data_IF_600385386016
#
_entry.id   IF_600385386016
#
_cell.length_a   1.000
_cell.length_b   1.000
_cell.length_c   1.000
_cell.angle_alpha   90.00
_cell.angle_beta   90.00
_cell.angle_gamma   90.00
#
_symmetry.space_group_name_H-M   'P 1'
#
loop_
_entity.id
_entity.type
_entity.pdbx_description
1 polymer ?
#
# COMPACT_ATOMS: atom_id res chain seq x y z
N UNK A 1 18.66 41.49 -54.15
CA UNK A 1 19.88 40.54 -53.22
C UNK A 1 19.64 39.88 -51.79
N UNK A 2 18.59 39.20 -51.23
CA UNK A 2 18.01 39.47 -50.14
C UNK A 2 18.54 37.87 -49.26
N UNK A 3 19.15 37.75 -48.73
CA UNK A 3 20.06 36.72 -47.66
C UNK A 3 18.88 36.17 -47.08
N UNK A 4 18.75 34.95 -46.89
CA UNK A 4 17.71 34.62 -45.92
C UNK A 4 18.85 33.84 -44.74
N UNK A 5 18.41 34.10 -43.51
CA UNK A 5 19.34 33.43 -42.67
C UNK A 5 18.26 32.43 -41.83
N UNK A 6 18.96 31.24 -42.70
CA UNK A 6 18.40 29.95 -41.98
C UNK A 6 18.85 29.36 -40.44
N UNK A 7 17.94 29.50 -39.33
CA UNK A 7 18.12 29.60 -38.41
C UNK A 7 17.81 27.74 -38.08
N UNK A 8 18.87 27.13 -37.26
CA UNK A 8 18.75 25.51 -37.19
C UNK A 8 18.07 25.73 -35.79
N UNK A 9 16.68 25.28 -35.97
CA UNK A 9 16.34 24.89 -34.55
C UNK A 9 16.74 23.61 -34.12
N UNK A 10 17.77 23.16 -33.57
CA UNK A 10 18.08 21.50 -32.62
C UNK A 10 17.33 21.91 -31.66
N UNK A 11 16.31 21.19 -31.38
CA UNK A 11 15.79 20.21 -29.95
C UNK A 11 14.91 19.88 -30.74
N UNK A 12 14.57 18.28 -31.42
CA UNK A 12 13.78 17.09 -31.48
C UNK A 12 14.23 15.87 -31.49
N UNK A 13 14.36 15.22 -30.10
CA UNK A 13 15.08 13.96 -29.93
C UNK A 13 13.63 13.07 -29.77
N UNK A 14 12.77 13.11 -30.68
CA UNK A 14 11.10 12.51 -31.02
C UNK A 14 12.02 11.42 -31.61
N UNK A 15 12.76 10.26 -31.50
CA UNK A 15 12.20 9.21 -32.19
C UNK A 15 10.60 8.96 -32.80
N UNK A 16 10.70 8.83 -33.81
CA UNK A 16 9.00 8.93 -34.31
C UNK A 16 9.03 7.26 -34.26
N UNK A 17 7.50 7.25 -33.67
CA UNK A 17 7.15 5.83 -33.28
C UNK A 17 6.58 5.49 -34.44
N UNK A 18 7.80 4.12 -35.00
CA UNK A 18 7.32 3.58 -35.64
C UNK A 18 5.82 2.82 -35.64
N UNK A 19 5.31 3.01 -36.39
CA UNK A 19 3.97 2.18 -35.84
C UNK A 19 3.79 1.22 -36.97
N UNK A 20 3.95 -0.12 -36.75
CA UNK A 20 4.71 -1.21 -37.58
C UNK A 20 2.93 -2.01 -37.75
N UNK A 21 2.33 -1.77 -38.92
CA UNK A 21 1.12 -2.54 -39.25
C UNK A 21 0.95 -3.75 -39.05
N UNK A 22 -0.20 -3.92 -38.79
CA UNK A 22 0.02 -5.97 -38.20
C UNK A 22 -0.32 -6.84 -39.59
N UNK A 23 -0.67 -5.72 -40.65
CA UNK A 23 -0.97 -6.93 -41.75
C UNK A 23 0.35 -7.11 -42.45
N UNK A 24 1.71 -6.38 -42.42
CA UNK A 24 3.14 -6.11 -42.62
C UNK A 24 3.91 -7.41 -42.30
N UNK A 25 3.37 -7.93 -41.53
CA UNK A 25 4.23 -8.90 -40.33
C UNK A 25 4.30 -10.20 -40.85
N UNK A 26 5.27 -11.25 -40.91
CA UNK A 26 5.13 -12.30 -41.32
C UNK A 26 4.61 -13.19 -40.50
N UNK A 27 4.13 -14.30 -40.69
CA UNK A 27 3.03 -15.55 -39.87
C UNK A 27 4.58 -15.80 -38.74
N UNK A 28 5.46 -16.34 -38.98
CA UNK A 28 6.66 -16.16 -38.04
C UNK A 28 7.03 -14.56 -36.57
N UNK A 29 6.95 -13.61 -37.40
CA UNK A 29 6.45 -12.12 -36.56
C UNK A 29 5.29 -12.73 -35.45
N UNK A 30 4.67 -12.49 -36.22
CA UNK A 30 3.42 -12.67 -35.92
C UNK A 30 3.03 -13.57 -34.58
N UNK A 31 3.88 -14.32 -34.79
CA UNK A 31 3.73 -16.00 -33.95
C UNK A 31 4.58 -15.18 -32.83
N UNK A 32 5.45 -14.82 -32.79
CA UNK A 32 6.30 -14.47 -31.30
C UNK A 32 5.99 -13.52 -30.87
N UNK A 33 5.18 -12.22 -31.59
CA UNK A 33 4.43 -11.33 -31.23
C UNK A 33 3.37 -11.67 -30.04
N UNK A 34 2.90 -12.80 -30.72
CA UNK A 34 2.08 -13.76 -29.81
C UNK A 34 2.50 -14.25 -28.74
N UNK A 35 3.47 -14.88 -28.89
CA UNK A 35 4.34 -15.53 -27.81
C UNK A 35 5.15 -14.48 -26.82
N UNK A 36 5.87 -13.39 -27.09
CA UNK A 36 5.80 -12.60 -26.02
C UNK A 36 4.75 -12.02 -25.48
N UNK A 37 3.35 -11.73 -26.27
CA UNK A 37 2.08 -11.01 -25.31
C UNK A 37 1.67 -12.39 -24.37
N UNK A 38 1.92 -13.58 -24.56
CA UNK A 38 1.57 -14.55 -23.61
C UNK A 38 2.57 -14.45 -22.68
N UNK A 39 3.84 -14.35 -22.70
CA UNK A 39 5.28 -14.59 -21.72
C UNK A 39 4.86 -12.93 -21.13
N UNK A 40 4.48 -11.75 -21.28
CA UNK A 40 3.85 -10.95 -20.80
C UNK A 40 3.25 -11.28 -20.31
N UNK A 41 2.06 -11.38 -20.56
CA UNK A 41 1.00 -11.80 -19.68
C UNK A 41 0.88 -12.69 -18.53
N UNK A 42 1.97 -13.77 -18.72
CA UNK A 42 2.28 -14.51 -17.75
C UNK A 42 3.05 -13.68 -16.73
N UNK A 43 4.02 -13.19 -17.34
CA UNK A 43 4.91 -12.18 -15.98
C UNK A 43 3.96 -11.45 -15.39
N UNK A 44 2.78 -10.84 -15.81
CA UNK A 44 2.02 -9.97 -14.95
C UNK A 44 0.80 -10.54 -14.47
N UNK A 45 0.74 -11.90 -14.31
CA UNK A 45 -0.01 -12.49 -13.00
C UNK A 45 0.65 -12.96 -12.18
N UNK A 46 1.10 -11.94 -11.16
CA UNK A 46 1.43 -11.95 -9.63
C UNK A 46 0.64 -12.90 -9.07
N UNK A 47 1.00 -13.73 -7.95
CA UNK A 47 0.23 -14.73 -6.98
C UNK A 47 -0.42 -13.75 -6.22
N UNK A 48 -1.22 -13.20 -5.39
CA UNK A 48 -1.26 -12.77 -4.24
C UNK A 48 -0.38 -12.68 -3.07
N UNK A 49 0.74 -13.78 -3.21
CA UNK A 49 1.88 -13.51 -2.34
C UNK A 49 2.61 -12.79 -2.81
N UNK A 50 2.93 -12.67 -4.10
CA UNK A 50 3.82 -12.00 -4.71
C UNK A 50 3.75 -10.42 -4.96
N UNK A 51 1.95 -10.27 -5.37
CA UNK A 51 1.86 -8.98 -5.34
C UNK A 51 2.19 -7.95 -3.78
N UNK A 52 1.96 -8.95 -2.75
CA UNK A 52 1.72 -8.72 -1.40
C UNK A 52 3.38 -8.18 -1.13
N UNK A 53 4.23 -8.88 -1.54
CA UNK A 53 5.97 -9.19 -1.10
C UNK A 53 6.10 -7.67 -2.32
N UNK A 54 5.66 -7.34 -3.75
CA UNK A 54 6.33 -6.53 -4.14
C UNK A 54 5.66 -5.01 -3.62
N UNK A 55 4.80 -4.82 -3.08
CA UNK A 55 4.21 -4.19 -1.81
C UNK A 55 5.05 -3.41 -0.90
N UNK A 56 5.16 -4.48 0.34
CA UNK A 56 6.51 -4.57 0.75
C UNK A 56 7.63 -3.99 0.53
N UNK A 57 7.87 -4.21 -0.75
CA UNK A 57 9.30 -3.68 -1.51
C UNK A 57 8.93 -2.08 -1.95
N UNK A 58 8.31 -1.82 -1.96
CA UNK A 58 7.72 -0.58 -2.82
C UNK A 58 8.05 0.31 -0.83
N UNK A 59 7.70 -0.55 0.07
CA UNK A 59 7.94 0.18 1.47
C UNK A 59 9.02 0.33 1.91
N UNK A 60 9.94 -0.43 2.06
CA UNK A 60 11.41 -0.86 1.99
C UNK A 60 12.15 -0.08 1.21
N UNK A 61 11.90 0.46 -0.01
CA UNK A 61 12.80 1.18 -0.90
C UNK A 61 12.11 2.94 -0.65
N UNK A 62 11.42 3.21 0.69
CA UNK A 62 10.83 4.45 0.56
C UNK A 62 9.79 4.70 -0.23
N UNK A 63 9.26 4.19 -1.39
CA UNK A 63 8.32 4.52 -2.29
C UNK A 63 6.97 4.68 -1.83
N UNK A 64 6.75 5.66 -1.09
CA UNK A 64 5.31 6.12 -0.18
C UNK A 64 4.44 5.27 -0.80
N UNK A 65 4.00 6.40 -1.80
CA UNK A 65 2.94 6.32 -2.95
C UNK A 65 2.34 4.88 -3.61
N UNK A 66 4.33 4.53 -4.20
CA UNK A 66 3.77 2.78 -4.52
C UNK A 66 3.24 2.00 -4.21
N UNK A 67 3.93 2.09 -2.66
CA UNK A 67 3.14 1.30 -1.68
C UNK A 67 1.69 1.07 -0.98
N UNK A 68 1.59 2.54 -1.06
CA UNK A 68 -0.48 2.57 -0.53
C UNK A 68 -0.98 2.23 -1.91
N UNK A 69 -0.49 2.04 -3.16
CA UNK A 69 -1.19 1.94 -4.19
C UNK A 69 -1.26 0.34 -4.28
N UNK A 70 -0.17 -0.03 -4.22
CA UNK A 70 0.05 -1.50 -4.21
C UNK A 70 -0.91 -2.25 -3.00
N UNK A 71 -0.65 -1.78 -1.91
CA UNK A 71 -1.18 -2.32 -0.52
C UNK A 71 -2.97 -1.96 -1.01
N UNK A 72 -3.54 -0.96 -1.26
CA UNK A 72 -4.79 -0.78 -1.54
C UNK A 72 -5.34 -1.76 -2.78
N UNK A 73 -4.75 -1.64 -3.79
CA UNK A 73 -4.79 -2.56 -5.06
C UNK A 73 -4.96 -4.28 -4.32
N UNK A 74 -4.27 -4.57 -3.29
CA UNK A 74 -4.14 -6.02 -2.68
C UNK A 74 -5.51 -6.01 -1.87
N UNK A 75 -5.71 -4.75 -0.96
CA UNK A 75 -6.98 -5.53 -0.27
C UNK A 75 -8.32 -5.10 -0.86
N UNK A 76 -8.44 -4.76 -2.41
CA UNK A 76 -9.72 -4.38 -3.04
C UNK A 76 -9.74 -5.81 -3.36
N UNK A 77 -8.46 -6.31 -4.35
CA UNK A 77 -8.96 -7.65 -4.63
C UNK A 77 -8.75 -8.84 -4.14
N UNK A 78 -8.29 -8.87 -3.16
CA UNK A 78 -8.35 -9.67 -2.18
C UNK A 78 -9.10 -10.40 -0.62
N UNK A 79 -10.17 -9.34 -0.50
CA UNK A 79 -10.12 -9.41 0.25
C UNK A 79 -10.79 -10.50 1.60
N UNK A 80 -10.76 -11.78 0.88
CA UNK A 80 -10.93 -12.97 1.53
C UNK A 80 -9.10 -13.63 2.00
N UNK A 81 -8.32 -12.68 1.78
CA UNK A 81 -6.76 -13.38 1.73
C UNK A 81 -6.50 -12.98 3.12
N UNK A 82 -5.44 -14.06 3.63
CA UNK A 82 -5.35 -13.59 5.06
C UNK A 82 -4.34 -12.82 5.22
N UNK A 83 -3.45 -12.10 4.19
CA UNK A 83 -2.61 -10.72 4.50
C UNK A 83 -3.58 -9.58 3.91
N UNK A 84 -4.83 -9.43 3.86
CA UNK A 84 -5.29 -8.28 3.57
C UNK A 84 -5.63 -7.86 4.81
N UNK A 85 -5.46 -8.33 6.39
CA UNK A 85 -5.47 -7.68 7.01
C UNK A 85 -4.00 -6.69 7.51
N UNK A 86 -3.04 -7.69 7.06
CA UNK A 86 -1.58 -7.17 7.01
C UNK A 86 -1.69 -5.89 5.96
N UNK A 87 -2.71 -6.26 5.14
CA UNK A 87 -2.13 -4.43 3.82
C UNK A 87 -2.87 -3.34 4.71
N UNK A 88 -4.14 -3.45 5.36
CA UNK A 88 -4.64 -2.13 6.70
C UNK A 88 -3.66 -2.01 6.84
N UNK A 89 -2.88 -2.70 8.08
CA UNK A 89 -1.73 -2.68 8.72
C UNK A 89 -0.60 -1.95 8.29
N UNK A 90 0.01 -2.16 6.93
CA UNK A 90 0.77 -1.34 6.34
C UNK A 90 0.82 -0.12 5.73
N UNK A 91 -0.85 0.30 5.29
CA UNK A 91 -1.23 1.25 4.77
C UNK A 91 -1.53 2.28 6.27
N UNK A 92 -1.88 1.58 7.04
CA UNK A 92 -1.93 2.48 8.30
C UNK A 92 -0.98 2.66 8.65
N UNK A 93 0.06 2.15 8.78
CA UNK A 93 1.92 2.95 9.22
C UNK A 93 2.54 3.87 8.45
N UNK A 94 2.23 3.83 6.88
CA UNK A 94 2.26 4.81 5.91
C UNK A 94 1.68 5.80 6.32
N UNK A 95 0.74 5.62 6.53
CA UNK A 95 -0.04 7.26 6.59
C UNK A 95 -0.07 7.65 8.19
N UNK A 96 1.02 7.00 9.04
CA UNK A 96 1.46 7.72 10.25
C UNK A 96 2.36 8.35 10.28
N UNK A 97 3.56 7.92 8.95
CA UNK A 97 5.01 8.31 8.99
C UNK A 97 4.32 9.49 7.97
N UNK A 98 3.89 9.47 7.23
CA UNK A 98 3.00 11.41 6.40
C UNK A 98 2.29 11.96 7.24
N UNK A 99 2.30 11.56 8.88
CA UNK A 99 1.50 12.30 9.81
C UNK A 99 0.37 12.42 9.39
N UNK A 100 -0.88 11.58 8.40
CA UNK A 100 -2.18 11.87 8.01
C UNK A 100 -3.03 10.82 9.00
N UNK A 101 -3.10 11.18 10.24
CA UNK A 101 -3.76 10.46 11.27
C UNK A 101 -5.35 10.10 11.16
N UNK A 102 -5.68 10.79 10.57
CA UNK A 102 -7.02 10.51 9.84
C UNK A 102 -7.29 8.91 8.70
N UNK A 103 -6.09 9.14 8.46
CA UNK A 103 -6.44 7.87 7.16
C UNK A 103 -5.77 6.68 7.93
N UNK A 104 -4.63 6.80 8.83
CA UNK A 104 -4.14 5.89 9.39
C UNK A 104 -4.76 4.77 10.85
N UNK A 105 -5.79 6.07 11.05
CA UNK A 105 -6.69 5.63 12.57
C UNK A 105 -8.08 4.82 11.16
N UNK A 106 -8.17 5.21 10.24
CA UNK A 106 -9.61 4.38 9.04
C UNK A 106 -8.78 3.04 8.77
N UNK A 107 -7.86 2.95 9.01
CA UNK A 107 -6.79 1.69 7.94
C UNK A 107 -6.62 0.41 9.11
N UNK A 108 -6.16 1.33 10.30
CA UNK A 108 -6.19 0.29 11.30
C UNK A 108 -6.93 -0.13 11.86
N UNK A 109 -8.54 0.85 12.16
CA UNK A 109 -9.94 0.46 12.98
C UNK A 109 -10.43 -0.31 12.00
N UNK A 110 -10.62 -0.42 10.45
CA UNK A 110 -11.34 -1.13 9.51
C UNK A 110 -10.93 -2.35 9.42
N UNK A 111 -9.09 -2.37 9.33
CA UNK A 111 -8.90 -3.63 9.21
C UNK A 111 -9.02 -4.31 10.39
N UNK A 112 -8.77 -4.08 11.38
CA UNK A 112 -8.86 -5.08 12.69
C UNK A 112 -10.36 -5.18 13.36
N UNK A 113 -11.63 -4.27 12.90
CA UNK A 113 -13.11 -5.06 12.58
C UNK A 113 -13.14 -5.63 11.44
N UNK A 114 -12.40 -5.32 10.46
CA UNK A 114 -12.74 -6.77 9.30
C UNK A 114 -11.93 -8.42 9.58
N UNK A 115 -10.98 -8.23 9.87
CA UNK A 115 -10.19 -9.02 9.51
C UNK A 115 -9.19 -9.08 11.64
N UNK A 116 -10.09 -9.53 12.52
CA UNK A 116 -9.83 -9.36 13.73
C UNK A 116 -8.84 -11.19 14.30
N UNK A 117 -8.59 -11.67 13.30
CA UNK A 117 -7.50 -13.17 13.51
C UNK A 117 -6.34 -12.69 12.55
N UNK A 118 -6.64 -11.34 11.78
CA UNK A 118 -5.05 -11.00 11.22
C UNK A 118 -3.96 -11.65 12.53
N UNK A 119 -3.13 -11.89 11.72
CA UNK A 119 -1.69 -12.01 12.60
C UNK A 119 -0.87 -10.47 12.68
N UNK A 120 -1.70 -9.12 12.64
CA UNK A 120 -1.75 -7.79 12.73
C UNK A 120 -2.50 -7.02 13.81
N UNK A 121 -3.37 -8.15 13.78
CA UNK A 121 -4.88 -7.75 14.94
C UNK A 121 -4.15 -6.81 15.93
N UNK A 122 -3.64 -7.73 16.75
CA UNK A 122 -2.96 -6.87 18.00
C UNK A 122 -2.11 -5.50 17.62
N UNK A 123 -1.37 -5.41 16.53
CA UNK A 123 -0.85 -3.88 16.02
C UNK A 123 -1.37 -3.04 16.05
N UNK A 124 -2.60 -3.70 15.33
CA UNK A 124 -3.32 -2.73 14.27
C UNK A 124 -4.49 -1.62 15.74
N UNK A 125 -4.49 -2.97 16.39
CA UNK A 125 -5.86 -2.46 17.53
C UNK A 125 -4.96 -1.28 18.28
N UNK A 126 -3.50 -1.71 18.81
CA UNK A 126 -3.06 -0.82 19.59
C UNK A 126 -2.75 0.74 18.57
N UNK A 127 -2.11 0.31 17.69
CA UNK A 127 -2.05 1.26 16.53
C UNK A 127 -3.20 2.48 16.66
N UNK A 128 -4.48 1.94 16.49
CA UNK A 128 -5.83 2.59 16.60
C UNK A 128 -5.93 3.73 18.00
N UNK A 129 -5.59 3.05 19.13
CA UNK A 129 -6.02 3.54 20.37
C UNK A 129 -4.56 4.55 20.57
N UNK A 130 -3.18 4.03 20.09
CA UNK A 130 -2.42 5.16 19.93
C UNK A 130 -2.75 6.40 18.72
N UNK A 131 -3.59 6.05 17.96
CA UNK A 131 -3.50 7.79 16.74
C UNK A 131 -5.15 8.28 17.41
N UNK A 132 -5.66 7.80 18.31
CA UNK A 132 -6.56 8.28 18.63
C UNK A 132 -6.04 9.63 19.74
N UNK A 133 -5.15 9.25 20.04
CA UNK A 133 -4.64 10.58 21.04
C UNK A 133 -4.52 11.53 20.08
N UNK A 134 -3.56 11.35 18.88
CA UNK A 134 -3.12 12.10 18.27
C UNK A 134 -4.32 13.10 17.26
N UNK A 135 -5.56 12.25 17.21
CA UNK A 135 -6.53 12.78 16.78
C UNK A 135 -7.68 13.73 18.16
N UNK A 136 -7.26 13.97 19.11
CA UNK A 136 -7.66 13.94 20.60
C UNK A 136 -8.70 13.56 21.35
N UNK A 137 -9.19 12.44 20.76
CA UNK A 137 -9.81 11.66 21.43
C UNK A 137 -9.38 10.43 22.23
N UNK A 138 -9.45 10.95 23.05
CA UNK A 138 -8.65 10.11 24.66
C UNK A 138 -9.69 9.43 24.99
N UNK A 139 -10.79 9.67 25.57
CA UNK A 139 -12.16 8.65 25.81
C UNK A 139 -11.94 7.16 24.97
N UNK A 140 -11.91 7.58 23.67
CA UNK A 140 -12.22 6.25 22.37
C UNK A 140 -10.47 5.95 22.54
N UNK A 141 -9.90 6.18 23.01
CA UNK A 141 -8.26 5.89 23.13
C UNK A 141 -8.35 4.78 24.12
N UNK A 142 -8.71 5.18 25.44
CA UNK A 142 -8.71 4.71 26.60
C UNK A 142 -9.56 3.76 26.36
N UNK A 143 -10.77 3.49 25.97
CA UNK A 143 -11.44 2.42 25.39
C UNK A 143 -10.55 1.50 24.47
N UNK A 144 -10.20 1.76 23.39
CA UNK A 144 -9.61 0.94 23.13
C UNK A 144 -8.47 0.02 23.51
N UNK A 145 -7.61 0.69 24.16
CA UNK A 145 -6.37 0.71 25.34
C UNK A 145 -7.19 -0.90 26.18
N UNK A 146 -8.05 -0.37 26.78
CA UNK A 146 -8.77 -1.50 28.14
C UNK A 146 -9.30 -2.76 26.71
N UNK A 147 -9.59 -2.83 26.19
CA UNK A 147 -10.24 -3.15 24.82
C UNK A 147 -8.78 -4.33 24.44
N UNK A 148 -7.86 -3.96 24.45
CA UNK A 148 -6.30 -4.55 23.84
C UNK A 148 -6.15 -6.01 24.73
N UNK A 149 -5.78 -4.91 26.00
CA UNK A 149 -5.56 -5.46 27.54
C UNK A 149 -6.63 -6.53 27.72
N UNK A 150 -7.86 -6.66 27.36
CA UNK A 150 -8.74 -7.85 27.69
C UNK A 150 -8.44 -8.95 26.48
N UNK A 151 -7.99 -8.66 25.36
CA UNK A 151 -8.36 -9.25 24.24
C UNK A 151 -6.77 -10.18 23.75
N UNK A 152 -5.65 -9.29 24.46
CA UNK A 152 -4.47 -9.50 24.35
C UNK A 152 -3.60 -9.44 25.11
N UNK A 153 -3.73 -10.78 26.20
CA UNK A 153 -3.26 -10.40 27.56
C UNK A 153 -1.91 -10.98 27.60
N UNK A 154 -1.56 -12.03 26.84
CA UNK A 154 0.26 -12.41 26.38
C UNK A 154 0.73 -11.30 25.12
N UNK A 155 0.13 -10.86 24.82
CA UNK A 155 0.94 -9.75 23.62
C UNK A 155 2.01 -8.94 24.39
N UNK A 156 3.12 -8.63 23.38
CA UNK A 156 4.33 -7.79 23.65
C UNK A 156 4.19 -6.78 24.56
N UNK A 157 3.33 -6.06 23.44
CA UNK A 157 2.51 -4.28 23.92
C UNK A 157 1.27 -4.08 25.18
N UNK A 158 0.95 -5.33 25.59
CA UNK A 158 -0.17 -5.55 26.77
C UNK A 158 0.83 -4.72 27.62
N UNK A 159 2.18 -4.39 28.26
CA UNK A 159 2.84 -3.57 29.16
C UNK A 159 2.60 -1.89 28.77
N UNK A 160 2.73 -1.92 27.37
CA UNK A 160 3.24 -0.34 27.13
C UNK A 160 1.71 -0.21 27.01
N UNK A 161 0.22 -0.91 26.78
CA UNK A 161 -0.93 -0.14 26.77
C UNK A 161 -1.47 0.07 28.20
N UNK A 162 -0.79 -0.79 29.37
CA UNK A 162 -1.35 -0.50 30.91
C UNK A 162 -0.26 0.70 31.12
N UNK A 163 0.70 0.88 30.93
CA UNK A 163 1.23 2.37 30.99
C UNK A 163 0.73 3.93 30.57
N UNK A 164 0.29 3.57 29.18
CA UNK A 164 -0.40 4.25 28.41
C UNK A 164 -1.62 4.68 29.07
N UNK A 165 -2.53 3.73 29.58
CA UNK A 165 -3.73 3.80 30.52
C UNK A 165 -3.61 4.66 31.51
N UNK A 166 -2.61 4.53 32.02
CA UNK A 166 -2.04 5.19 33.28
C UNK A 166 -1.75 6.95 33.13
N UNK A 167 -1.06 7.17 31.87
CA UNK A 167 -0.56 8.34 31.35
C UNK A 167 -1.30 8.90 30.97
N UNK A 168 -2.51 8.82 30.28
CA UNK A 168 -3.73 9.40 30.04
C UNK A 168 -5.10 9.88 31.06
N UNK A 169 -4.54 9.04 31.91
CA UNK A 169 -5.61 9.54 33.14
C UNK A 169 -6.76 8.60 33.09
N UNK A 170 -6.62 7.96 32.00
CA UNK A 170 -8.00 6.60 31.80
C UNK A 170 -9.04 6.14 33.19
N UNK A 171 -10.05 6.71 33.52
CA UNK A 171 -11.25 6.07 34.29
C UNK A 171 -11.87 5.01 34.03
#
# INVERSE_FOLDING_TARGET
METKKDSIDNNDNSLGKITINPEDLSDEDKEILTENKLIEKSIINLSPDQEFQQALTFLREQKHEDAIKAFKNFKDNYQENVLSGSAHYWLGQIYWVKKEYKKAALEWGEGYDKYPKSIKASNMLYRFSEVLVYLERIEDSCRYLKIFIEKFTEDKLTLDAKNKIISLECN
#
